data_IF_895062704298
#
_entry.id   IF_895062704298
#
_cell.length_a   1.000
_cell.length_b   1.000
_cell.length_c   1.000
_cell.angle_alpha   90.00
_cell.angle_beta   90.00
_cell.angle_gamma   90.00
#
_symmetry.space_group_name_H-M   'P 1'
#
loop_
_entity.id
_entity.type
_entity.pdbx_description
1 polymer ?
#
# COMPACT_ATOMS: atom_id res chain seq x y z
N UNK A 1 -5.78 25.93 -16.44
CA UNK A 1 -6.78 24.24 -16.79
C UNK A 1 -6.41 23.64 -17.59
N UNK A 2 -5.28 24.09 -18.60
CA UNK A 2 -4.38 23.71 -19.83
C UNK A 2 -3.51 22.81 -19.06
N UNK A 3 -2.78 23.07 -18.14
CA UNK A 3 -1.38 22.59 -17.00
C UNK A 3 -2.30 21.00 -16.99
N UNK A 4 -3.39 20.98 -15.89
CA UNK A 4 -4.54 19.95 -15.62
C UNK A 4 -5.05 18.89 -16.79
N UNK A 5 -5.15 19.23 -18.11
CA UNK A 5 -5.97 18.45 -18.77
C UNK A 5 -4.64 17.62 -19.61
N UNK A 6 -5.81 16.20 -19.47
CA UNK A 6 -5.52 14.80 -19.94
C UNK A 6 -3.97 14.53 -18.68
N UNK A 7 -4.00 14.97 -17.61
CA UNK A 7 -3.43 14.24 -16.49
C UNK A 7 -3.88 12.97 -15.56
N UNK A 8 -4.80 13.03 -15.58
CA UNK A 8 -5.90 11.57 -15.06
C UNK A 8 -5.58 10.18 -15.33
N UNK A 9 -4.52 10.06 -16.65
CA UNK A 9 -3.94 8.46 -16.73
C UNK A 9 -2.70 8.70 -16.19
N UNK A 10 -1.94 9.51 -15.36
CA UNK A 10 -0.43 9.46 -15.16
C UNK A 10 -0.33 9.12 -13.48
N UNK A 11 0.66 8.77 -13.09
CA UNK A 11 1.09 8.31 -11.96
C UNK A 11 1.46 9.13 -11.55
N UNK A 12 2.29 9.15 -10.10
CA UNK A 12 2.67 10.22 -9.19
C UNK A 12 1.77 11.59 -8.93
N UNK A 13 2.11 13.10 -8.88
CA UNK A 13 1.24 13.77 -8.56
C UNK A 13 2.26 14.97 -8.96
N UNK A 14 1.59 16.29 -9.74
CA UNK A 14 2.26 17.14 -11.00
C UNK A 14 2.43 18.32 -9.79
N UNK A 15 1.95 18.27 -8.57
CA UNK A 15 2.32 18.70 -7.24
C UNK A 15 3.19 18.82 -6.66
N UNK A 16 4.11 18.20 -6.90
CA UNK A 16 4.93 17.37 -6.14
C UNK A 16 4.55 16.94 -4.32
N UNK A 17 5.29 16.15 -3.67
CA UNK A 17 5.09 16.02 -2.59
C UNK A 17 6.58 15.88 -1.38
N UNK A 18 6.58 16.75 -0.48
CA UNK A 18 7.46 16.60 0.45
C UNK A 18 7.31 16.89 1.94
N UNK A 19 7.83 16.10 2.85
CA UNK A 19 7.48 16.54 3.80
C UNK A 19 8.50 17.56 4.92
N UNK A 20 7.36 18.96 5.55
CA UNK A 20 7.86 19.76 6.21
C UNK A 20 7.59 19.39 7.19
N UNK A 21 9.06 19.85 8.17
CA UNK A 21 8.85 19.56 9.69
C UNK A 21 8.76 21.11 10.05
N UNK A 22 8.36 21.70 9.57
CA UNK A 22 8.13 23.50 9.85
C UNK A 22 6.52 23.27 9.96
N UNK A 23 6.15 22.84 8.96
CA UNK A 23 4.68 22.72 9.28
C UNK A 23 3.68 21.86 10.45
N UNK A 24 4.85 21.49 10.87
CA UNK A 24 4.43 21.35 12.39
C UNK A 24 3.94 22.29 13.64
N UNK A 25 5.05 23.20 13.58
CA UNK A 25 4.90 24.27 14.46
C UNK A 25 4.10 25.35 13.79
N UNK A 26 3.44 26.08 14.76
CA UNK A 26 2.17 27.04 14.85
C UNK A 26 2.55 27.69 14.31
N UNK A 27 3.57 28.62 14.11
CA UNK A 27 4.16 29.81 14.14
C UNK A 27 4.04 30.08 11.85
N UNK A 28 4.54 28.76 11.56
CA UNK A 28 4.46 28.44 10.08
C UNK A 28 3.54 28.48 9.77
N UNK A 29 2.76 27.88 10.14
CA UNK A 29 0.97 27.37 9.36
C UNK A 29 0.20 28.80 9.62
N UNK A 30 0.58 29.66 10.43
CA UNK A 30 -0.11 31.24 10.67
C UNK A 30 0.95 31.85 9.33
N UNK A 31 1.77 31.79 9.23
CA UNK A 31 2.31 32.61 8.32
C UNK A 31 2.11 31.88 6.65
N UNK A 32 1.70 30.86 6.62
CA UNK A 32 1.19 30.02 5.08
C UNK A 32 -0.12 30.49 4.95
N UNK A 33 -0.90 30.49 6.45
CA UNK A 33 -2.37 31.03 6.16
C UNK A 33 -2.36 32.78 5.79
N UNK A 34 -1.53 33.26 6.62
CA UNK A 34 -1.42 34.73 5.84
C UNK A 34 -1.17 34.95 4.70
N UNK A 35 -0.17 33.91 3.98
CA UNK A 35 0.22 33.89 2.30
C UNK A 35 -1.24 33.33 1.47
N UNK A 36 -1.95 32.78 2.32
CA UNK A 36 -2.97 32.47 1.47
C UNK A 36 -3.83 33.65 1.31
N UNK A 37 -3.90 34.00 2.12
CA UNK A 37 -5.03 35.55 2.12
C UNK A 37 -4.48 36.64 1.81
N UNK A 38 -3.71 36.48 1.52
CA UNK A 38 -2.53 37.41 0.48
C UNK A 38 -2.91 37.29 -0.62
N UNK A 39 -3.12 36.22 -1.41
CA UNK A 39 -2.95 35.66 -2.69
C UNK A 39 -4.39 35.09 -2.96
N UNK A 40 -5.27 35.87 -1.87
CA UNK A 40 -6.84 35.56 -1.95
C UNK A 40 -7.00 34.52 -2.47
N UNK A 41 -6.36 33.40 -1.30
CA UNK A 41 -7.13 32.60 -2.07
C UNK A 41 -8.17 32.38 -0.68
N UNK A 42 -9.40 31.46 -1.24
CA UNK A 42 -10.75 31.16 -0.35
C UNK A 42 -10.95 29.89 0.52
N UNK A 43 -10.15 29.03 -0.09
CA UNK A 43 -10.10 27.71 -0.09
C UNK A 43 -8.87 27.00 -0.40
N UNK A 44 -8.34 25.59 0.27
CA UNK A 44 -7.74 24.79 0.25
C UNK A 44 -8.51 23.43 -0.19
N UNK A 45 -7.99 22.64 -1.01
CA UNK A 45 -7.72 21.37 -1.34
C UNK A 45 -6.63 20.39 -0.91
N UNK A 46 -6.70 19.74 0.17
CA UNK A 46 -5.25 18.59 0.35
C UNK A 46 -5.62 17.22 0.16
N UNK A 47 -5.04 17.05 -0.75
CA UNK A 47 -4.84 15.44 -0.81
C UNK A 47 -3.58 14.60 -0.51
N UNK A 48 -3.80 14.18 0.11
CA UNK A 48 -2.72 13.07 0.90
C UNK A 48 -3.16 11.80 1.72
N UNK A 49 -2.33 11.20 2.56
CA UNK A 49 -3.05 10.40 3.61
C UNK A 49 -2.78 10.62 4.96
N UNK A 50 -2.78 10.06 6.09
CA UNK A 50 -3.08 10.81 7.36
C UNK A 50 -2.07 11.43 7.67
N UNK A 51 -0.83 11.99 7.41
CA UNK A 51 -0.19 13.22 7.71
C UNK A 51 -0.71 14.51 7.33
N UNK A 52 -0.68 14.29 6.14
CA UNK A 52 -1.64 15.36 5.33
C UNK A 52 -2.91 15.87 5.66
N UNK A 53 -3.49 14.73 6.36
CA UNK A 53 -5.10 15.18 6.77
C UNK A 53 -4.75 15.64 8.58
N UNK A 54 -3.63 15.32 9.08
CA UNK A 54 -3.62 15.71 10.33
C UNK A 54 -3.32 17.23 10.41
N UNK A 55 -2.13 17.10 9.39
CA UNK A 55 -1.71 18.85 9.36
C UNK A 55 -2.96 19.73 8.80
N UNK A 56 -3.77 19.42 8.23
CA UNK A 56 -4.88 20.01 7.29
C UNK A 56 -5.80 20.51 8.58
N UNK A 57 -6.23 19.46 9.47
CA UNK A 57 -7.03 19.47 10.79
C UNK A 57 -5.99 20.83 11.42
N UNK A 58 -4.90 21.15 12.08
CA UNK A 58 -4.19 21.82 12.30
C UNK A 58 -4.48 23.32 11.81
N UNK A 59 -4.61 23.56 10.12
CA UNK A 59 -4.27 24.28 9.46
C UNK A 59 -5.83 25.29 9.57
N UNK A 60 -6.81 24.18 9.77
CA UNK A 60 -8.30 24.56 10.37
C UNK A 60 -8.21 25.77 11.31
N UNK A 61 -7.52 25.47 11.88
CA UNK A 61 -7.28 26.01 13.34
C UNK A 61 -7.00 27.49 12.75
N UNK A 62 -6.12 27.79 12.30
CA UNK A 62 -5.43 28.73 11.37
C UNK A 62 -6.26 29.98 10.78
N UNK A 63 -8.04 29.63 10.65
CA UNK A 63 -8.48 30.42 9.88
C UNK A 63 -8.59 29.97 8.60
N UNK A 64 -8.02 28.87 8.21
CA UNK A 64 -8.29 28.23 6.46
C UNK A 64 -9.52 27.52 5.92
N UNK A 65 -9.93 27.67 5.40
CA UNK A 65 -11.26 27.05 4.93
C UNK A 65 -10.29 25.37 4.26
N UNK A 66 -10.33 24.61 4.57
CA UNK A 66 -9.93 22.94 3.92
C UNK A 66 -10.94 21.67 3.76
N UNK A 67 -10.61 21.37 2.17
CA UNK A 67 -11.39 20.35 2.57
C UNK A 67 -9.69 19.22 2.14
N UNK A 68 -10.61 17.84 2.16
CA UNK A 68 -9.40 16.80 2.13
C UNK A 68 -9.66 15.57 2.02
N UNK A 69 -9.22 14.90 0.69
CA UNK A 69 -9.43 13.90 -0.26
C UNK A 69 -8.17 13.04 0.26
N UNK A 70 -8.78 11.77 0.49
CA UNK A 70 -7.24 11.06 0.76
C UNK A 70 -7.31 10.08 -0.11
N UNK A 71 -5.64 10.53 -0.59
CA UNK A 71 -4.41 9.66 -1.08
C UNK A 71 -3.45 9.19 -0.77
N UNK A 72 -3.94 7.35 -0.22
CA UNK A 72 -2.87 6.93 0.02
C UNK A 72 -3.38 5.50 -0.73
N UNK A 73 -1.99 4.69 -0.36
CA UNK A 73 -2.51 3.27 -0.70
C UNK A 73 -2.94 2.41 0.20
N UNK A 74 -2.35 2.82 1.40
CA UNK A 74 -2.58 1.75 2.71
C UNK A 74 -4.23 2.06 3.16
N UNK A 75 -5.26 2.87 3.00
CA UNK A 75 -6.37 2.67 3.08
C UNK A 75 -6.63 2.79 4.84
N UNK A 76 -6.00 3.80 5.48
CA UNK A 76 -5.10 3.83 6.89
C UNK A 76 -6.14 5.36 7.15
N UNK A 77 -6.60 5.70 6.82
CA UNK A 77 -7.50 7.24 6.87
C UNK A 77 -8.80 6.41 7.82
N UNK A 78 -9.03 7.14 8.64
CA UNK A 78 -10.47 6.75 9.24
C UNK A 78 -11.33 7.49 9.18
N UNK A 79 -12.80 6.67 8.90
CA UNK A 79 -13.84 6.86 8.38
C UNK A 79 -14.20 7.16 6.61
N UNK A 80 -13.05 6.98 5.90
CA UNK A 80 -12.93 6.73 4.66
C UNK A 80 -13.21 5.45 3.98
N UNK A 81 -14.09 4.93 3.34
CA UNK A 81 -14.59 3.84 2.64
C UNK A 81 -13.48 3.58 1.33
N UNK A 82 -12.86 4.88 0.77
CA UNK A 82 -12.11 4.65 -0.32
C UNK A 82 -10.73 5.67 -0.02
N UNK A 83 -9.66 5.23 -0.67
CA UNK A 83 -8.61 5.79 -0.75
C UNK A 83 -7.63 5.95 -2.25
N UNK A 84 -7.78 7.39 -2.84
CA UNK A 84 -6.82 7.56 -4.51
C UNK A 84 -6.03 6.65 -4.15
N UNK A 85 -5.34 5.70 -5.02
CA UNK A 85 -4.18 5.05 -5.38
C UNK A 85 -4.47 3.54 -4.88
N UNK A 86 -4.86 3.16 -4.02
CA UNK A 86 -5.53 1.52 -3.32
C UNK A 86 -5.82 0.53 -4.34
N UNK A 87 -6.31 1.37 -5.27
CA UNK A 87 -7.09 0.16 -6.44
C UNK A 87 -6.09 -0.08 -7.22
N UNK A 88 -5.24 0.67 -7.60
CA UNK A 88 -3.84 0.57 -8.75
C UNK A 88 -2.76 0.06 -7.74
N UNK A 89 -2.92 0.16 -7.03
CA UNK A 89 -1.60 -0.56 -5.88
C UNK A 89 -1.91 -2.01 -5.56
N UNK A 90 -3.22 -2.49 -5.50
CA UNK A 90 -3.75 -3.57 -5.51
C UNK A 90 -3.50 -4.35 -6.53
N UNK A 91 -4.09 -3.56 -8.02
CA UNK A 91 -3.55 -4.45 -9.27
C UNK A 91 -2.33 -4.57 -9.54
N UNK A 92 -1.57 -3.50 -9.39
CA UNK A 92 -0.20 -3.39 -9.62
C UNK A 92 0.69 -4.63 -9.29
N UNK A 93 0.02 -5.24 -7.21
CA UNK A 93 0.53 -6.31 -6.82
C UNK A 93 0.03 -8.00 -7.41
N UNK A 94 -1.15 -7.64 -7.67
CA UNK A 94 -1.76 -8.43 -8.30
C UNK A 94 -0.71 -9.42 -9.60
N UNK A 95 -0.48 -7.99 -10.67
CA UNK A 95 0.15 -8.46 -11.82
C UNK A 95 1.58 -8.93 -11.34
N UNK A 96 2.12 -8.09 -10.20
CA UNK A 96 3.57 -8.54 -9.86
C UNK A 96 3.25 -10.07 -9.47
N UNK A 97 2.24 -10.41 -8.66
CA UNK A 97 2.24 -11.57 -8.43
C UNK A 97 2.41 -12.84 -9.73
N UNK A 98 1.50 -12.29 -10.23
CA UNK A 98 0.84 -13.92 -11.20
C UNK A 98 2.38 -13.75 -12.01
N UNK A 99 3.34 -12.74 -12.61
CA UNK A 99 4.64 -12.88 -12.97
C UNK A 99 5.85 -13.99 -12.13
N UNK A 100 5.57 -13.43 -10.93
CA UNK A 100 6.09 -14.17 -10.17
C UNK A 100 5.79 -15.92 -10.19
N UNK A 101 4.95 -15.76 -9.87
CA UNK A 101 4.11 -17.28 -10.02
C UNK A 101 4.29 -18.36 -11.35
N UNK A 102 4.44 -17.48 -12.53
CA UNK A 102 4.69 -18.37 -13.37
C UNK A 102 6.29 -19.12 -13.23
N UNK A 103 7.06 -18.12 -13.02
CA UNK A 103 8.44 -18.76 -12.75
C UNK A 103 8.22 -19.96 -11.52
N UNK A 104 7.48 -19.91 -10.74
CA UNK A 104 7.54 -20.61 -9.33
C UNK A 104 6.80 -21.96 -9.66
N UNK A 105 6.11 -21.93 -10.46
CA UNK A 105 5.11 -22.90 -11.11
C UNK A 105 6.33 -24.14 -11.87
N UNK A 106 7.34 -23.09 -12.55
CA UNK A 106 8.50 -23.92 -13.56
C UNK A 106 9.28 -24.69 -12.53
N UNK A 107 9.58 -24.02 -11.29
CA UNK A 107 10.56 -24.25 -10.33
C UNK A 107 10.48 -24.85 -9.08
N UNK A 108 8.75 -25.55 -8.66
CA UNK A 108 8.50 -26.08 -7.96
C UNK A 108 8.60 -25.64 -6.52
N UNK A 109 8.34 -24.12 -6.42
CA UNK A 109 9.07 -23.56 -5.37
C UNK A 109 7.63 -22.76 -4.59
N UNK A 110 7.98 -22.26 -3.23
CA UNK A 110 7.55 -21.15 -2.67
C UNK A 110 8.01 -19.77 -2.73
N UNK A 111 6.95 -18.94 -3.16
CA UNK A 111 7.42 -17.20 -3.38
C UNK A 111 6.62 -16.98 -2.19
N UNK A 112 7.58 -16.03 -1.34
CA UNK A 112 6.98 -15.42 -0.43
C UNK A 112 7.45 -14.02 -0.79
N UNK A 113 5.76 -13.26 -0.85
CA UNK A 113 5.65 -11.63 -1.94
C UNK A 113 5.65 -10.82 -0.53
N UNK A 114 6.25 -10.11 -0.52
CA UNK A 114 6.18 -9.09 0.12
C UNK A 114 5.63 -7.56 -0.43
N UNK A 115 4.21 -7.17 0.18
CA UNK A 115 3.66 -5.61 -0.43
C UNK A 115 3.86 -4.87 0.51
N UNK A 116 3.58 -3.09 0.13
CA UNK A 116 3.25 -2.04 0.75
C UNK A 116 1.96 -2.63 1.50
N UNK A 117 1.27 -1.34 2.66
CA UNK A 117 0.75 -0.76 3.25
C UNK A 117 0.44 -0.64 4.94
N UNK A 118 1.87 -0.24 4.72
CA UNK A 118 2.57 0.41 5.97
C UNK A 118 1.98 -0.63 7.47
N UNK A 119 0.81 0.07 8.38
CA UNK A 119 0.25 -1.09 9.35
C UNK A 119 -0.84 -1.56 8.97
N UNK A 120 -0.82 -1.35 7.79
CA UNK A 120 -2.38 -1.85 7.38
C UNK A 120 -2.28 -3.23 6.25
N UNK A 121 -3.00 -4.53 6.03
CA UNK A 121 -3.06 -5.35 5.50
C UNK A 121 -3.83 -5.50 4.48
N UNK A 122 -4.20 -4.38 3.63
CA UNK A 122 -5.40 -3.95 3.08
C UNK A 122 -4.86 -4.73 1.76
N UNK A 123 -3.80 -4.49 1.40
CA UNK A 123 -2.94 -4.65 0.02
C UNK A 123 -2.67 -6.23 -0.60
N UNK A 124 -2.30 -6.76 0.66
CA UNK A 124 -1.80 -8.30 1.20
C UNK A 124 -2.93 -9.10 0.89
N UNK A 125 -4.60 -8.83 1.42
CA UNK A 125 -5.22 -9.12 1.73
C UNK A 125 -5.63 -9.03 0.26
N UNK A 126 -5.83 -8.19 -0.75
CA UNK A 126 -6.90 -8.66 -1.36
C UNK A 126 -5.93 -8.50 -2.38
N UNK A 127 -4.84 -8.50 -2.79
CA UNK A 127 -3.77 -8.99 -3.86
C UNK A 127 -3.50 -10.65 -3.68
N UNK A 128 -3.94 -10.94 -2.60
CA UNK A 128 -2.90 -12.29 -1.77
C UNK A 128 -4.59 -13.41 -2.41
N UNK A 129 -5.77 -12.71 -2.25
CA UNK A 129 -6.65 -13.22 -2.58
C UNK A 129 -7.35 -13.66 -3.87
N UNK A 130 -7.09 -12.22 -4.67
CA UNK A 130 -7.13 -12.54 -6.17
C UNK A 130 -6.26 -13.23 -6.73
N UNK A 131 -4.83 -13.23 -6.06
CA UNK A 131 -4.22 -14.42 -7.04
C UNK A 131 -4.34 -15.52 -5.87
N UNK A 132 -5.05 -16.21 -5.26
CA UNK A 132 -5.73 -17.34 -4.36
C UNK A 132 -4.12 -17.74 -3.82
N UNK A 133 -3.39 -16.69 -3.24
CA UNK A 133 -2.52 -17.10 -2.43
C UNK A 133 -2.85 -18.59 -1.30
N UNK A 134 -1.92 -19.24 -0.79
CA UNK A 134 -2.24 -20.44 0.19
C UNK A 134 -1.96 -19.95 1.25
N UNK A 135 -1.28 -18.97 1.82
CA UNK A 135 -1.30 -18.00 3.05
C UNK A 135 -0.72 -16.29 2.87
N UNK A 136 -1.77 -16.01 3.66
CA UNK A 136 -1.70 -14.27 3.43
C UNK A 136 -1.83 -13.71 5.27
N UNK A 137 -0.39 -13.13 5.51
CA UNK A 137 0.10 -12.62 6.60
C UNK A 137 -0.61 -11.22 6.99
N UNK A 138 -1.18 -10.49 7.88
CA UNK A 138 -1.40 -9.56 8.13
C UNK A 138 -1.77 -8.79 9.42
N UNK A 139 -0.99 -7.80 9.56
CA UNK A 139 -0.73 -6.98 10.68
C UNK A 139 -2.28 -7.39 11.67
N UNK A 140 -3.01 -6.91 11.34
CA UNK A 140 -4.18 -7.21 12.22
C UNK A 140 -4.84 -8.04 12.55
N UNK A 141 -4.26 -9.42 12.14
CA UNK A 141 -4.25 -10.76 12.39
C UNK A 141 -3.00 -11.54 13.04
N UNK A 142 -2.05 -10.89 13.03
CA UNK A 142 -0.37 -11.38 13.56
C UNK A 142 -0.67 -11.41 14.56
N UNK A 143 -0.23 -12.78 15.35
CA UNK A 143 0.09 -13.18 16.98
C UNK A 143 1.33 -13.92 16.93
N UNK A 144 1.85 -13.90 15.66
CA UNK A 144 3.70 -13.88 15.94
C UNK A 144 4.12 -15.38 15.88
N UNK A 145 3.08 -16.53 15.24
CA UNK A 145 2.58 -17.79 15.10
C UNK A 145 2.20 -18.04 13.46
N UNK A 146 3.65 -19.21 13.48
CA UNK A 146 3.51 -19.09 11.49
C UNK A 146 3.26 -20.52 11.40
N UNK A 147 3.00 -21.30 12.74
CA UNK A 147 2.19 -22.83 12.36
C UNK A 147 1.01 -23.13 11.29
N UNK A 148 0.14 -21.66 11.22
CA UNK A 148 -0.92 -21.76 10.12
C UNK A 148 -0.46 -21.78 8.77
N UNK A 149 0.89 -20.97 8.42
CA UNK A 149 1.47 -21.01 7.10
C UNK A 149 1.94 -22.29 6.93
N UNK A 150 2.65 -23.28 7.79
CA UNK A 150 3.46 -24.22 7.86
C UNK A 150 2.16 -25.05 7.34
N UNK A 151 1.26 -25.49 7.89
CA UNK A 151 0.53 -26.49 7.77
C UNK A 151 -0.61 -26.21 6.87
N UNK A 152 -0.51 -24.96 6.38
CA UNK A 152 -1.13 -24.73 4.95
C UNK A 152 -0.47 -25.07 3.93
N UNK A 153 0.97 -25.21 3.82
CA UNK A 153 1.89 -25.45 2.93
C UNK A 153 1.64 -27.09 2.73
N UNK A 154 1.95 -27.51 4.19
CA UNK A 154 2.29 -28.99 4.19
C UNK A 154 0.90 -30.00 3.61
N UNK A 155 -0.34 -29.10 3.62
CA UNK A 155 -1.42 -29.84 3.53
C UNK A 155 -1.47 -29.65 2.13
N UNK A 156 -0.88 -28.29 1.23
CA UNK A 156 -1.34 -28.55 -0.15
C UNK A 156 -0.01 -29.21 -0.53
N UNK A 157 0.94 -29.04 -0.28
CA UNK A 157 2.21 -30.43 -0.57
C UNK A 157 1.54 -31.95 -0.82
N UNK A 158 0.84 -32.15 0.35
CA UNK A 158 0.50 -33.83 0.55
C UNK A 158 -0.77 -33.70 -0.77
N UNK A 159 -1.54 -32.59 -1.14
CA UNK A 159 -2.55 -32.40 -2.11
C UNK A 159 -1.76 -32.94 -3.56
N UNK A 160 -0.33 -32.88 -4.04
CA UNK A 160 0.24 -32.66 -4.95
C UNK A 160 0.57 -31.63 -5.93
N UNK A 161 0.35 -30.51 -4.88
CA UNK A 161 1.07 -29.18 -5.46
C UNK A 161 2.45 -29.18 -5.27
N UNK A 162 3.23 -28.34 -6.43
CA UNK A 162 4.31 -28.08 -6.41
C UNK A 162 4.66 -26.83 -6.45
N UNK A 163 3.82 -26.14 -6.64
CA UNK A 163 4.01 -24.44 -6.61
C UNK A 163 3.32 -23.81 -5.29
N UNK A 164 3.80 -22.60 -4.45
CA UNK A 164 3.10 -22.17 -3.43
C UNK A 164 3.23 -20.67 -3.52
N UNK A 165 2.20 -20.05 -2.92
CA UNK A 165 2.03 -18.56 -2.69
C UNK A 165 2.30 -17.98 -1.17
N UNK A 166 2.74 -17.79 -0.77
CA UNK A 166 2.14 -16.48 0.94
C UNK A 166 2.62 -14.90 0.40
N UNK A 167 1.67 -14.30 0.51
CA UNK A 167 1.58 -12.80 0.62
C UNK A 167 1.86 -12.16 2.01
N UNK A 168 2.88 -11.57 2.32
CA UNK A 168 2.56 -11.09 3.23
C UNK A 168 2.91 -9.31 3.13
N UNK A 169 2.05 -8.75 4.13
CA UNK A 169 1.63 -7.31 4.61
C UNK A 169 3.00 -6.75 5.25
N UNK A 170 4.14 -5.96 4.56
CA UNK A 170 5.05 -5.05 5.14
C UNK A 170 4.76 -4.55 6.49
N UNK A 171 6.25 -4.69 7.27
CA UNK A 171 6.06 -4.23 8.96
C UNK A 171 5.99 -5.46 9.98
N UNK A 172 5.02 -6.70 9.25
CA UNK A 172 4.62 -7.85 10.24
C UNK A 172 5.78 -8.50 10.67
N UNK A 173 6.29 -8.89 9.51
CA UNK A 173 7.53 -10.09 9.95
C UNK A 173 8.62 -9.77 8.40
N UNK A 174 10.15 -10.29 8.97
CA UNK A 174 10.70 -10.18 7.95
C UNK A 174 10.53 -11.35 6.88
N UNK A 175 10.20 -11.22 5.73
CA UNK A 175 9.56 -11.80 4.70
C UNK A 175 11.16 -13.12 4.12
N UNK A 176 12.03 -12.61 4.41
CA UNK A 176 13.47 -13.76 4.36
C UNK A 176 13.50 -14.62 5.34
N UNK A 177 13.24 -14.35 6.62
CA UNK A 177 13.37 -15.19 7.90
C UNK A 177 11.76 -15.72 8.25
N UNK A 178 10.47 -15.56 7.32
CA UNK A 178 9.68 -16.49 6.88
C UNK A 178 9.87 -17.49 5.93
N UNK A 179 10.64 -16.92 4.69
CA UNK A 179 11.50 -17.71 3.45
C UNK A 179 12.00 -19.22 3.93
N UNK A 180 13.14 -18.94 4.93
CA UNK A 180 14.13 -19.79 5.70
C UNK A 180 13.22 -20.49 6.31
N UNK A 181 12.63 -20.11 7.16
CA UNK A 181 11.79 -21.10 8.08
C UNK A 181 10.24 -21.98 7.47
N UNK A 182 9.81 -21.77 6.15
CA UNK A 182 9.31 -22.41 5.17
C UNK A 182 10.03 -23.15 5.10
N UNK A 183 11.20 -23.17 4.16
CA UNK A 183 11.97 -24.19 3.93
C UNK A 183 12.46 -24.96 4.57
N UNK A 184 13.18 -24.68 5.88
CA UNK A 184 13.27 -25.17 6.95
C UNK A 184 12.43 -26.60 7.45
N UNK A 185 11.17 -25.67 7.65
CA UNK A 185 10.02 -26.71 7.78
C UNK A 185 9.15 -27.73 7.18
N UNK A 186 9.26 -27.15 6.24
CA UNK A 186 8.64 -28.37 4.94
C UNK A 186 9.28 -28.33 3.84
N UNK A 187 10.84 -28.44 3.89
CA UNK A 187 11.72 -28.66 2.76
C UNK A 187 11.32 -28.17 1.15
N UNK A 188 10.26 -27.21 1.23
CA UNK A 188 10.21 -26.76 0.20
C UNK A 188 11.08 -25.02 -0.13
N UNK A 189 11.53 -25.36 -1.23
CA UNK A 189 12.37 -24.09 -1.86
C UNK A 189 11.57 -23.12 -1.75
N UNK A 190 12.51 -21.97 -0.98
CA UNK A 190 11.37 -20.46 -0.65
C UNK A 190 12.14 -19.65 -1.08
N UNK A 191 11.68 -18.50 -1.77
CA UNK A 191 12.45 -17.29 -2.57
C UNK A 191 11.36 -16.05 -2.29
N UNK A 192 11.84 -14.77 -1.90
CA UNK A 192 11.13 -13.80 -1.34
C UNK A 192 11.36 -12.76 -2.43
N UNK A 193 9.98 -11.98 -2.99
CA UNK A 193 10.46 -10.56 -4.01
C UNK A 193 9.51 -9.77 -2.66
N UNK A 194 10.21 -9.04 -2.75
CA UNK A 194 9.67 -7.72 -1.92
C UNK A 194 8.93 -6.66 -2.92
N UNK A 195 8.08 -6.14 -3.41
CA UNK A 195 7.34 -5.26 -4.64
C UNK A 195 7.87 -4.01 -4.37
N UNK A 196 7.52 -3.38 -3.19
CA UNK A 196 8.23 -2.01 -2.60
C UNK A 196 7.56 -0.84 -3.45
N UNK A 197 8.73 0.27 -3.99
CA UNK A 197 8.30 1.25 -4.31
C UNK A 197 7.09 0.86 -6.15
N UNK A 198 7.22 0.15 -6.56
CA UNK A 198 6.28 -0.27 -7.98
C UNK A 198 4.60 -0.06 -7.41
N UNK A 199 4.32 -0.32 -6.27
CA UNK A 199 2.48 -0.45 -6.22
C UNK A 199 2.72 0.91 -6.14
N UNK A 200 3.28 2.02 -6.16
CA UNK A 200 3.38 3.42 -5.62
C UNK A 200 3.00 4.04 -6.92
N UNK A 201 2.99 3.77 -7.74
CA UNK A 201 3.32 4.13 -9.56
C UNK A 201 2.43 3.39 -10.43
N UNK A 202 2.44 3.86 -11.78
CA UNK A 202 1.59 3.11 -12.66
C UNK A 202 0.79 4.12 -13.10
N UNK A 203 -0.30 3.64 -13.95
CA UNK A 203 -1.39 4.14 -14.93
C UNK A 203 -2.34 3.84 -13.22
N UNK A 204 -3.02 4.92 -12.90
CA UNK A 204 -4.37 4.61 -12.56
C UNK A 204 -5.49 4.06 -12.85
N UNK A 205 -5.82 2.90 -12.39
CA UNK A 205 -7.13 1.69 -12.30
C UNK A 205 -8.40 2.96 -12.85
N UNK A 206 -9.30 2.45 -13.57
CA UNK A 206 -10.90 2.87 -14.07
C UNK A 206 -11.19 3.76 -12.53
N UNK A 207 -11.21 3.00 -11.48
CA UNK A 207 -11.60 3.54 -9.94
C UNK A 207 -10.53 4.38 -9.73
N UNK A 208 -9.67 4.52 -9.21
CA UNK A 208 -8.85 5.89 -8.86
C UNK A 208 -9.21 7.05 -9.76
N UNK A 209 -9.55 6.89 -10.98
CA UNK A 209 -9.82 7.99 -11.80
C UNK A 209 -10.99 8.45 -11.89
N UNK A 210 -11.89 7.76 -11.40
CA UNK A 210 -13.18 7.94 -10.99
C UNK A 210 -13.15 9.18 -10.02
N UNK A 211 -12.37 8.65 -8.97
CA UNK A 211 -12.80 9.41 -7.46
C UNK A 211 -11.39 10.40 -7.64
#
# INVERSE_FOLDING_TARGET
>A
LDDVRNINNQGGTILFTSRSARFLDQKYRHIAAENLRAHDVDAVVAIGGDGTLRGAIKFKDEGVNIVCIPGTIDRDVACSEYTLGFDTAANTAMEAIDKIRDSSVSHGRCSVVEVMGRKRGYIALWAGMATSADAIVLPEKWDGNFDYIINALRKRHTDGRNSYLVVVAEGVTDAGKLADLIQKETGIESRVSVLGYIQRGGQPTAKDRMY
#
